data_IF_743961108265
#
_entry.id   IF_743961108265
#
_cell.length_a   1.000
_cell.length_b   1.000
_cell.length_c   1.000
_cell.angle_alpha   90.00
_cell.angle_beta   90.00
_cell.angle_gamma   90.00
#
_symmetry.space_group_name_H-M   'P 1'
#
loop_
_entity.id
_entity.type
_entity.pdbx_description
1 polymer ?
#
# COMPACT_ATOMS: atom_id res chain seq x y z
N UNK A 1 -1.07 6.33 9.22
CA UNK A 1 -2.31 6.13 8.92
C UNK A 1 -2.54 5.89 7.69
N UNK A 2 -3.43 5.52 7.31
CA UNK A 2 -4.21 5.09 6.19
C UNK A 2 -5.98 5.88 6.31
N UNK A 3 -6.44 5.94 5.10
CA UNK A 3 -7.33 6.35 4.86
C UNK A 3 -8.44 5.22 4.49
N UNK A 4 -9.30 5.24 5.22
CA UNK A 4 -10.51 4.06 5.35
C UNK A 4 -11.97 4.44 5.31
N UNK A 5 -12.65 3.95 5.02
CA UNK A 5 -14.16 4.09 5.20
C UNK A 5 -14.71 6.16 5.19
N UNK A 6 -13.94 7.01 4.40
CA UNK A 6 -13.71 8.32 4.63
C UNK A 6 -13.31 8.99 5.73
N UNK A 7 -12.30 8.26 6.75
CA UNK A 7 -11.81 8.72 8.06
C UNK A 7 -9.91 8.06 7.90
N UNK A 8 -9.47 8.89 8.34
CA UNK A 8 -7.87 8.90 8.68
C UNK A 8 -7.86 7.73 9.98
N UNK A 9 -7.04 6.25 9.58
CA UNK A 9 -7.32 5.24 11.00
C UNK A 9 -5.86 6.07 11.17
N UNK A 10 -5.67 5.59 12.33
CA UNK A 10 -3.84 5.30 13.22
C UNK A 10 -3.98 4.12 13.50
N UNK A 11 -2.74 3.49 13.02
CA UNK A 11 -2.32 2.14 12.47
C UNK A 11 -0.86 2.16 13.68
N UNK A 12 -1.06 1.37 14.68
CA UNK A 12 0.12 0.87 15.48
C UNK A 12 0.69 -0.46 15.54
N UNK A 13 2.42 -0.33 15.36
CA UNK A 13 3.07 -1.70 14.90
C UNK A 13 4.07 -1.85 15.42
N UNK A 14 4.64 -2.81 16.09
CA UNK A 14 5.72 -3.44 16.36
C UNK A 14 6.50 -3.32 15.18
N UNK A 15 8.16 -3.47 16.12
CA UNK A 15 8.93 -3.39 14.94
C UNK A 15 9.89 -4.77 15.08
N UNK A 16 9.03 -5.85 15.53
CA UNK A 16 9.04 -7.37 14.86
C UNK A 16 8.87 -7.69 13.52
N UNK A 17 10.03 -7.73 12.52
CA UNK A 17 9.62 -7.70 11.36
C UNK A 17 9.95 -9.35 11.02
N UNK A 18 9.25 -10.16 9.85
CA UNK A 18 9.39 -11.35 9.58
C UNK A 18 10.91 -11.71 8.92
N UNK A 19 11.64 -12.26 9.26
CA UNK A 19 13.07 -12.60 8.32
C UNK A 19 13.51 -14.34 8.59
N UNK A 20 14.46 -14.72 7.10
CA UNK A 20 14.90 -15.58 7.48
C UNK A 20 16.47 -15.28 6.65
N UNK A 21 16.88 -16.35 7.71
CA UNK A 21 18.32 -16.10 8.00
C UNK A 21 19.27 -14.70 8.06
N UNK A 22 18.14 -13.81 8.75
CA UNK A 22 19.00 -12.59 9.03
C UNK A 22 18.47 -11.55 7.48
N UNK A 23 17.63 -11.78 6.89
CA UNK A 23 17.35 -10.81 5.71
C UNK A 23 15.66 -10.72 5.89
N UNK A 24 14.90 -9.45 5.93
CA UNK A 24 13.71 -9.37 6.26
C UNK A 24 13.45 -10.32 4.36
N UNK A 25 11.86 -10.71 4.70
CA UNK A 25 10.90 -11.52 3.44
C UNK A 25 10.10 -10.37 2.91
N UNK A 26 9.97 -9.68 3.24
CA UNK A 26 9.03 -9.01 2.10
C UNK A 26 9.82 -7.21 1.93
N UNK A 27 9.09 -6.43 1.74
CA UNK A 27 9.61 -4.86 1.33
C UNK A 27 10.96 -4.70 1.85
N UNK A 28 12.29 -4.63 1.09
CA UNK A 28 13.40 -4.37 1.97
C UNK A 28 13.33 -2.87 1.21
N UNK A 29 14.33 -2.32 1.68
CA UNK A 29 15.14 -0.99 1.23
C UNK A 29 16.22 -1.57 0.24
N UNK A 30 16.85 -1.00 -0.58
CA UNK A 30 18.04 -0.99 -1.55
C UNK A 30 19.33 -0.59 -0.56
N UNK A 31 19.22 0.54 0.52
CA UNK A 31 19.66 1.13 1.49
C UNK A 31 19.60 0.66 2.96
N UNK A 32 20.37 -0.83 2.83
CA UNK A 32 19.70 -2.13 3.53
C UNK A 32 19.92 -1.22 5.65
N UNK A 33 20.17 -0.16 5.60
CA UNK A 33 19.82 0.69 6.92
C UNK A 33 17.96 1.32 7.17
N UNK A 34 17.05 1.26 6.03
CA UNK A 34 16.00 2.58 6.13
C UNK A 34 15.17 0.73 6.16
N UNK A 35 14.05 1.06 7.48
CA UNK A 35 12.92 0.23 8.21
C UNK A 35 11.92 0.51 7.71
N UNK A 36 11.76 1.91 7.19
CA UNK A 36 10.35 2.61 7.00
C UNK A 36 9.63 2.19 6.18
N UNK A 37 9.99 1.08 5.03
CA UNK A 37 8.75 0.91 3.65
C UNK A 37 8.62 -0.76 4.40
N UNK A 38 9.53 -1.62 5.20
CA UNK A 38 9.16 -2.79 5.48
C UNK A 38 7.74 -2.46 6.60
N UNK A 39 8.28 -1.32 7.82
CA UNK A 39 7.30 -0.85 8.72
C UNK A 39 5.81 -0.71 7.81
N UNK A 40 5.74 0.26 7.40
CA UNK A 40 4.62 0.79 6.54
C UNK A 40 4.10 -0.38 6.14
N UNK A 41 4.67 -1.14 5.34
CA UNK A 41 3.86 -2.36 4.87
C UNK A 41 3.28 -3.65 5.94
N UNK A 42 4.25 -3.34 7.04
CA UNK A 42 3.16 -4.36 7.80
C UNK A 42 2.31 -3.52 8.39
N UNK A 43 1.92 -2.21 8.60
CA UNK A 43 0.99 -1.30 9.11
C UNK A 43 -0.01 -1.49 8.01
N UNK A 44 -0.05 -1.47 7.01
CA UNK A 44 -0.39 -1.69 6.28
C UNK A 44 -1.49 -2.89 6.13
N UNK A 45 -0.94 -3.94 6.51
CA UNK A 45 -1.52 -5.75 6.77
C UNK A 45 -2.35 -5.69 7.79
N UNK A 46 -1.76 -4.60 8.71
CA UNK A 46 -2.48 -4.87 10.07
C UNK A 46 -3.64 -3.57 10.25
N UNK A 47 -3.64 -2.97 9.18
CA UNK A 47 -4.91 -1.82 9.17
C UNK A 47 -5.81 -2.68 8.29
N UNK A 48 -5.76 -3.80 7.90
CA UNK A 48 -7.22 -4.92 7.29
C UNK A 48 -7.33 -5.80 8.82
N UNK A 49 -6.89 -5.93 9.95
CA UNK A 49 -6.93 -6.84 11.00
C UNK A 49 -8.30 -6.50 11.42
N UNK A 50 -8.92 -6.14 10.93
CA UNK A 50 -10.46 -5.72 11.58
C UNK A 50 -11.17 -6.13 9.84
N UNK A 51 -11.32 -6.54 9.23
CA UNK A 51 -11.57 -6.32 8.03
C UNK A 51 -12.33 -7.86 7.74
N UNK A 52 -13.62 -8.52 7.60
CA UNK A 52 -14.03 -9.49 8.02
C UNK A 52 -13.65 -10.66 6.46
N UNK A 53 -13.23 -9.80 5.08
CA UNK A 53 -12.86 -10.21 4.18
C UNK A 53 -11.25 -10.10 3.82
N UNK A 54 -10.59 -9.35 4.50
CA UNK A 54 -8.97 -9.78 4.24
C UNK A 54 -8.52 -9.98 5.61
N UNK A 55 -8.04 -11.14 6.23
CA UNK A 55 -7.48 -11.95 6.73
C UNK A 55 -6.14 -10.96 7.11
N UNK A 56 -5.79 -10.14 8.45
CA UNK A 56 -4.80 -9.27 8.00
C UNK A 56 -3.25 -9.83 7.59
N UNK A 57 -2.80 -10.36 6.58
CA UNK A 57 -1.71 -10.98 6.07
C UNK A 57 -0.88 -10.74 5.12
N UNK A 58 0.13 -10.90 5.32
CA UNK A 58 1.34 -10.53 4.03
C UNK A 58 0.69 -11.06 2.87
N UNK A 59 -0.14 -12.25 3.15
CA UNK A 59 -0.53 -12.92 1.36
C UNK A 59 -1.80 -12.36 1.18
N UNK A 60 -2.60 -11.55 1.84
CA UNK A 60 -3.64 -10.45 0.87
C UNK A 60 -3.06 -9.39 0.41
N UNK A 61 -2.10 -8.88 0.63
CA UNK A 61 -1.38 -7.55 0.29
C UNK A 61 -0.59 -7.58 -1.28
N UNK A 62 -0.60 -9.49 -1.87
CA UNK A 62 0.07 -10.19 -3.16
C UNK A 62 -1.58 -10.13 -4.11
N UNK A 63 -3.02 -9.56 -3.48
CA UNK A 63 -4.36 -9.71 -4.31
C UNK A 63 -4.56 -8.52 -4.13
N UNK A 64 -3.88 -7.51 -3.21
CA UNK A 64 -4.36 -6.15 -3.55
C UNK A 64 -4.58 -4.82 -5.01
N UNK A 65 -5.10 -4.75 -5.24
CA UNK A 65 -4.85 -3.53 -5.87
C UNK A 65 -3.92 -2.27 -5.91
N UNK A 66 -3.13 -1.74 -6.25
CA UNK A 66 -2.17 -0.34 -6.44
C UNK A 66 -2.94 0.56 -6.65
N UNK A 67 -4.29 0.44 -7.38
CA UNK A 67 -5.22 1.54 -7.47
C UNK A 67 -5.68 1.73 -5.98
N UNK A 68 -6.19 0.73 -5.00
CA UNK A 68 -6.60 1.32 -3.82
C UNK A 68 -5.78 1.81 -3.36
N UNK A 69 -4.50 1.12 -2.70
CA UNK A 69 -3.44 1.06 -2.18
C UNK A 69 -2.97 2.98 -2.19
N UNK A 70 -3.35 3.34 -3.57
CA UNK A 70 -2.93 4.55 -3.31
C UNK A 70 -3.74 5.20 -2.71
N UNK A 71 -5.28 4.75 -3.00
CA UNK A 71 -6.32 5.77 -2.46
C UNK A 71 -5.98 5.90 -1.33
N UNK A 72 -6.02 4.80 -0.25
CA UNK A 72 -5.66 4.17 1.33
C UNK A 72 -4.30 5.28 1.39
N UNK A 73 -3.63 4.81 0.66
CA UNK A 73 -2.45 6.09 1.36
C UNK A 73 -2.41 7.52 1.27
N UNK A 74 -3.07 7.96 0.46
CA UNK A 74 -3.71 9.22 0.29
C UNK A 74 -5.22 9.97 0.55
N UNK A 75 -6.14 9.30 0.59
CA UNK A 75 -7.59 9.80 0.84
C UNK A 75 -7.80 10.41 -0.55
N UNK A 76 -7.00 10.28 -1.66
CA UNK A 76 -7.32 11.06 -3.38
C UNK A 76 -8.02 10.07 -3.81
N UNK A 77 -8.75 10.62 -4.86
CA UNK A 77 -9.27 9.60 -5.91
C UNK A 77 -7.97 9.19 -7.13
N UNK A 78 -8.27 8.05 -7.45
CA UNK A 78 -7.67 7.64 -8.45
C UNK A 78 -8.52 7.20 -10.01
N UNK A 79 -8.17 8.17 -11.02
CA UNK A 79 -8.11 7.46 -12.26
C UNK A 79 -7.76 6.50 -12.99
N UNK A 80 -8.34 5.46 -13.40
CA UNK A 80 -7.67 4.68 -14.54
C UNK A 80 -7.65 4.92 -15.88
N UNK A 81 -6.75 4.93 -16.78
CA UNK A 81 -6.48 5.16 -18.38
C UNK A 81 -6.16 4.14 -18.65
N UNK A 82 -6.53 3.09 -19.72
CA UNK A 82 -5.83 2.37 -20.83
C UNK A 82 -5.16 3.09 -21.66
N UNK A 83 -4.31 2.82 -22.25
CA UNK A 83 -3.40 3.27 -23.16
C UNK A 83 -3.99 3.61 -24.83
N UNK A 84 -4.06 1.92 -24.90
CA UNK A 84 -4.35 1.88 -26.43
C UNK A 84 -6.37 2.36 -26.70
N UNK A 85 -6.55 2.66 -26.02
CA UNK A 85 -7.85 3.54 -26.37
C UNK A 85 -7.84 5.09 -25.26
N UNK A 86 -6.62 5.34 -25.05
CA UNK A 86 -6.36 6.94 -24.80
C UNK A 86 -6.96 7.87 -25.15
N UNK A 87 -7.94 8.85 -24.39
CA UNK A 87 -8.66 10.09 -25.20
C UNK A 87 -7.12 10.85 -25.89
N UNK A 88 -7.74 12.24 -26.43
CA UNK A 88 -6.81 13.00 -27.45
C UNK A 88 -6.10 13.89 -26.42
N UNK A 89 -6.86 14.20 -25.80
CA UNK A 89 -6.28 14.99 -24.52
C UNK A 89 -5.29 14.34 -23.54
N UNK A 90 -4.83 13.05 -23.39
CA UNK A 90 -4.44 12.46 -22.74
C UNK A 90 -2.68 13.11 -22.16
N UNK A 91 -2.30 13.65 -22.74
CA UNK A 91 -0.98 14.37 -22.96
C UNK A 91 -1.33 15.80 -21.20
N UNK A 92 -2.23 16.60 -21.46
CA UNK A 92 -2.88 17.29 -21.03
C UNK A 92 -3.29 16.79 -19.34
N UNK A 93 -3.97 15.70 -19.78
CA UNK A 93 -4.52 15.19 -18.27
C UNK A 93 -2.79 14.68 -17.39
N UNK A 94 -2.10 14.10 -18.17
CA UNK A 94 -0.55 14.07 -16.82
C UNK A 94 -0.02 14.97 -17.12
N UNK A 95 0.17 16.37 -17.41
CA UNK A 95 0.87 17.26 -16.89
C UNK A 95 0.06 18.09 -16.09
N UNK A 96 -0.94 17.88 -15.74
CA UNK A 96 -1.97 18.41 -14.44
C UNK A 96 -1.21 18.41 -13.41
#
# INVERSE_FOLDING_TARGET
QFWQYREWVDVVVDDSLPTKNGKLLFVQSEEGNKFWSVLLEKAYVNSYHFSPTLNGSYEALARGSTVEGFVDFTGGISESYVLWRAPSNQYQVIRR
#
